data_IF_976684186166
#
_entry.id   IF_976684186166
#
_cell.length_a   1.000
_cell.length_b   1.000
_cell.length_c   1.000
_cell.angle_alpha   90.00
_cell.angle_beta   90.00
_cell.angle_gamma   90.00
#
_symmetry.space_group_name_H-M   'P 1'
#
loop_
_entity.id
_entity.type
_entity.pdbx_description
1 polymer ?
#
# COMPACT_ATOMS: atom_id res chain seq x y z
N UNK A 1 16.33 0.77 -26.78
CA UNK A 1 16.27 0.06 -27.03
C UNK A 1 14.88 0.65 -28.01
N UNK A 2 14.58 0.51 -29.58
CA UNK A 2 13.55 0.56 -29.87
C UNK A 2 12.45 -0.71 -30.34
N UNK A 3 11.46 -1.21 -30.32
CA UNK A 3 10.37 -2.08 -29.94
C UNK A 3 9.77 -1.27 -31.28
N UNK A 4 9.14 -2.23 -32.39
CA UNK A 4 8.83 -1.76 -33.71
C UNK A 4 7.41 -2.92 -33.52
N UNK A 5 6.44 -2.75 -34.26
CA UNK A 5 5.38 -3.80 -34.44
C UNK A 5 5.77 -4.08 -36.48
N UNK A 6 4.81 -5.26 -36.50
CA UNK A 6 5.15 -5.99 -37.53
C UNK A 6 5.40 -5.18 -39.25
N UNK A 7 4.36 -4.15 -38.70
CA UNK A 7 4.76 -3.21 -39.81
C UNK A 7 5.76 -2.14 -39.84
N UNK A 8 6.69 -2.10 -39.16
CA UNK A 8 8.04 -1.28 -38.98
C UNK A 8 7.78 -0.29 -38.59
N UNK A 9 6.65 0.29 -37.90
CA UNK A 9 6.30 1.22 -36.90
C UNK A 9 7.35 1.18 -35.14
N UNK A 10 7.91 2.07 -34.75
CA UNK A 10 8.28 1.80 -33.53
C UNK A 10 6.74 2.43 -32.34
N UNK A 11 6.61 1.33 -31.56
CA UNK A 11 5.63 1.56 -30.70
C UNK A 11 5.79 1.95 -29.23
N UNK A 12 7.18 1.25 -28.94
CA UNK A 12 7.94 1.85 -27.90
C UNK A 12 9.17 2.16 -27.69
N UNK A 13 9.95 2.91 -26.86
CA UNK A 13 11.43 3.44 -26.65
C UNK A 13 11.77 2.78 -25.31
N UNK A 14 12.78 2.11 -25.26
CA UNK A 14 12.87 2.04 -23.77
C UNK A 14 14.30 2.51 -23.39
N UNK A 15 14.59 2.94 -22.29
CA UNK A 15 15.48 3.82 -21.82
C UNK A 15 16.34 3.19 -20.51
N UNK A 16 17.30 2.85 -20.22
CA UNK A 16 17.68 2.61 -19.09
C UNK A 16 18.89 3.57 -18.59
N UNK A 17 18.95 4.29 -17.38
CA UNK A 17 19.55 5.95 -17.07
C UNK A 17 19.97 4.78 -15.94
N UNK A 18 21.31 4.75 -15.51
CA UNK A 18 22.19 4.54 -14.06
C UNK A 18 21.77 5.65 -12.97
N UNK A 19 21.16 5.65 -12.00
CA UNK A 19 20.79 6.09 -10.81
C UNK A 19 21.55 6.25 -9.69
N UNK A 20 21.85 7.24 -8.51
CA UNK A 20 22.19 6.78 -7.82
C UNK A 20 21.67 5.63 -6.44
N UNK A 21 20.65 5.05 -7.39
CA UNK A 21 20.39 3.73 -6.17
C UNK A 21 20.23 2.68 -7.24
N UNK A 22 20.75 2.80 -8.47
CA UNK A 22 21.01 1.50 -9.10
C UNK A 22 20.44 1.53 -11.00
N UNK A 23 19.25 1.71 -11.19
CA UNK A 23 19.24 1.90 -12.93
C UNK A 23 17.73 1.96 -12.60
N UNK A 24 17.26 2.74 -13.67
CA UNK A 24 15.92 3.77 -13.71
C UNK A 24 15.48 2.90 -15.12
N UNK A 25 14.33 2.37 -15.13
CA UNK A 25 13.83 2.10 -16.47
C UNK A 25 12.81 3.17 -17.00
N UNK A 26 12.92 3.49 -18.13
CA UNK A 26 12.09 4.77 -18.33
C UNK A 26 11.28 3.87 -20.31
N UNK A 27 10.13 4.07 -20.41
CA UNK A 27 9.56 3.87 -21.64
C UNK A 27 8.83 4.55 -21.80
N UNK A 28 9.18 5.15 -23.17
CA UNK A 28 8.36 6.13 -24.36
C UNK A 28 7.15 5.56 -24.93
N UNK A 29 6.08 5.12 -24.86
CA UNK A 29 5.08 4.48 -25.81
C UNK A 29 4.48 6.01 -26.86
N UNK A 30 4.63 5.23 -28.09
CA UNK A 30 4.37 6.47 -29.55
C UNK A 30 3.44 5.77 -30.16
N UNK A 31 2.70 4.53 -29.55
CA UNK A 31 1.58 3.98 -29.88
C UNK A 31 -0.06 4.16 -28.57
N UNK A 32 -1.16 3.84 -29.37
CA UNK A 32 -2.29 4.01 -28.37
C UNK A 32 -2.53 3.15 -27.95
N UNK A 33 -2.18 2.06 -28.29
CA UNK A 33 -2.15 0.33 -28.11
C UNK A 33 -1.47 0.07 -26.68
N UNK A 34 -2.10 0.11 -25.40
CA UNK A 34 -1.69 -0.62 -24.36
C UNK A 34 -0.42 -1.32 -24.15
N UNK A 35 1.05 -1.32 -23.73
CA UNK A 35 1.86 -2.11 -23.53
C UNK A 35 1.90 -2.57 -22.18
N UNK A 36 1.31 -4.27 -22.29
CA UNK A 36 1.67 -4.34 -21.20
C UNK A 36 3.40 -4.72 -20.46
N UNK A 37 3.92 -4.12 -19.79
CA UNK A 37 5.35 -4.75 -19.07
C UNK A 37 5.40 -5.36 -17.93
N UNK A 38 5.49 -6.58 -18.78
CA UNK A 38 5.70 -7.89 -17.72
C UNK A 38 6.82 -7.80 -17.20
N UNK A 39 7.43 -7.24 -15.83
CA UNK A 39 7.94 -7.79 -14.75
C UNK A 39 8.16 -6.49 -14.22
N UNK A 40 7.79 -4.92 -14.36
CA UNK A 40 7.92 -3.65 -13.35
C UNK A 40 6.68 -3.74 -12.76
N UNK A 41 5.27 -4.50 -13.17
CA UNK A 41 4.16 -4.73 -11.99
C UNK A 41 4.41 -6.42 -11.63
N UNK A 42 5.36 -7.00 -11.70
CA UNK A 42 5.19 -8.22 -10.78
C UNK A 42 6.58 -8.12 -9.76
N UNK A 43 6.10 -8.43 -8.67
CA UNK A 43 6.87 -8.05 -7.55
C UNK A 43 8.10 -8.85 -7.71
N UNK A 44 8.99 -8.75 -6.57
CA UNK A 44 10.23 -9.36 -7.26
C UNK A 44 9.90 -11.17 -7.16
N UNK A 45 10.61 -11.92 -7.83
CA UNK A 45 10.26 -13.39 -7.60
C UNK A 45 10.92 -13.62 -6.66
N UNK A 46 10.02 -14.64 -6.01
CA UNK A 46 10.32 -14.41 -4.66
C UNK A 46 11.55 -15.82 -4.53
N UNK A 47 12.74 -15.50 -3.35
CA UNK A 47 13.40 -17.01 -3.79
C UNK A 47 13.23 -18.07 -3.27
N UNK A 48 13.54 -18.91 -4.09
CA UNK A 48 12.78 -20.14 -4.22
C UNK A 48 12.44 -21.18 -3.19
N UNK A 49 13.18 -20.80 -2.07
CA UNK A 49 12.99 -20.72 -0.44
C UNK A 49 11.71 -20.58 -0.44
N UNK A 50 11.02 -19.93 -0.62
CA UNK A 50 10.01 -19.30 -0.26
C UNK A 50 8.90 -20.29 -0.80
N UNK A 51 9.18 -20.98 -1.86
CA UNK A 51 8.22 -22.15 -2.83
C UNK A 51 8.56 -23.51 -1.73
N UNK A 52 9.51 -23.24 -1.32
CA UNK A 52 9.83 -24.80 -0.55
C UNK A 52 9.09 -24.59 0.90
N UNK A 53 8.84 -24.18 1.65
CA UNK A 53 8.31 -23.85 2.54
C UNK A 53 6.58 -24.63 2.44
N UNK A 54 6.80 -25.51 3.80
CA UNK A 54 5.61 -26.24 3.63
C UNK A 54 4.09 -25.43 3.73
N UNK A 55 3.17 -26.66 3.40
CA UNK A 55 2.05 -25.35 3.09
C UNK A 55 1.16 -25.46 4.50
N UNK A 56 1.19 -26.41 5.44
CA UNK A 56 0.73 -26.43 6.73
C UNK A 56 1.47 -25.13 7.60
N UNK A 57 2.78 -24.72 7.23
CA UNK A 57 3.55 -23.49 7.98
C UNK A 57 2.90 -21.94 7.16
N UNK A 58 2.60 -21.96 5.64
CA UNK A 58 1.98 -20.84 5.46
C UNK A 58 1.00 -20.66 5.84
N UNK A 59 -0.34 -21.74 5.76
CA UNK A 59 -1.43 -21.90 6.33
C UNK A 59 -1.26 -21.06 7.50
N UNK A 60 -1.02 -21.35 8.84
CA UNK A 60 -0.44 -20.59 10.30
C UNK A 60 -0.12 -19.72 9.71
N UNK A 61 0.88 -18.85 8.95
CA UNK A 61 1.32 -17.95 9.29
C UNK A 61 0.42 -16.81 8.54
N UNK A 62 -0.84 -17.51 7.68
CA UNK A 62 -1.64 -16.60 7.27
C UNK A 62 -2.58 -16.21 8.10
N UNK A 63 -3.22 -17.30 9.09
CA UNK A 63 -3.59 -17.06 10.41
C UNK A 63 -3.05 -15.99 11.24
N UNK A 64 -1.83 -16.37 11.27
CA UNK A 64 -0.86 -14.98 12.57
C UNK A 64 -1.37 -14.11 11.57
N UNK A 65 -0.93 -13.86 10.32
CA UNK A 65 -1.35 -12.39 9.83
C UNK A 65 -2.69 -11.58 10.31
N UNK A 66 -3.84 -12.55 9.66
CA UNK A 66 -5.15 -12.52 9.79
C UNK A 66 -5.76 -11.80 11.79
N UNK A 67 -5.11 -12.65 12.65
CA UNK A 67 -5.35 -12.36 13.84
C UNK A 67 -4.76 -10.97 14.11
N UNK A 68 -3.32 -10.79 14.02
CA UNK A 68 -2.47 -9.48 14.29
C UNK A 68 -2.83 -8.66 13.69
N UNK A 69 -3.62 -8.50 12.59
CA UNK A 69 -4.09 -7.61 11.82
C UNK A 69 -5.38 -7.23 12.88
N UNK A 70 -6.31 -7.96 13.11
CA UNK A 70 -7.49 -7.63 13.73
C UNK A 70 -7.21 -7.09 15.32
N UNK A 71 -6.37 -7.31 15.82
CA UNK A 71 -5.54 -6.87 17.01
C UNK A 71 -5.09 -5.88 16.84
N UNK A 72 -4.44 -5.11 16.26
CA UNK A 72 -4.01 -3.58 15.51
C UNK A 72 -4.98 -3.02 15.42
N UNK A 73 -6.01 -3.17 14.39
CA UNK A 73 -7.65 -2.78 14.41
C UNK A 73 -8.40 -2.21 15.82
N UNK A 74 -8.49 -3.45 16.80
CA UNK A 74 -8.63 -3.52 17.99
C UNK A 74 -8.11 -2.23 18.48
N UNK A 75 -6.97 -2.09 19.08
CA UNK A 75 -6.07 -1.37 19.57
C UNK A 75 -6.03 0.12 19.20
N UNK A 76 -6.46 0.70 17.59
CA UNK A 76 -6.87 1.49 16.99
C UNK A 76 -7.60 1.81 16.50
N UNK A 77 -9.26 1.49 16.91
CA UNK A 77 -9.88 1.36 16.59
C UNK A 77 -10.59 2.60 16.30
N UNK A 78 -10.50 3.44 16.92
CA UNK A 78 -11.30 4.90 17.13
C UNK A 78 -10.70 5.56 15.97
N UNK A 79 -9.20 5.27 15.42
CA UNK A 79 -8.19 5.81 14.09
C UNK A 79 -8.07 5.65 13.29
N UNK A 80 -8.65 4.27 13.45
CA UNK A 80 -8.38 3.52 11.94
C UNK A 80 -9.55 2.84 11.42
N UNK A 81 -10.27 2.36 10.36
CA UNK A 81 -10.66 1.80 9.83
C UNK A 81 -10.20 0.28 8.98
N UNK A 82 -10.80 -0.88 9.12
CA UNK A 82 -10.05 -1.72 8.46
C UNK A 82 -10.98 -2.78 7.78
N UNK A 83 -10.92 -3.07 6.82
CA UNK A 83 -11.15 -3.96 5.74
C UNK A 83 -10.21 -5.52 5.69
N UNK A 84 -11.09 -6.04 5.86
CA UNK A 84 -10.12 -7.81 5.22
C UNK A 84 -11.36 -8.37 4.76
N UNK A 85 -12.87 -7.46 3.98
CA UNK A 85 -13.62 -8.54 3.20
C UNK A 85 -13.96 -7.45 2.21
N UNK A 86 -13.13 -7.83 1.30
CA UNK A 86 -13.87 -7.24 0.21
C UNK A 86 -12.53 -7.13 -1.27
N UNK A 87 -13.46 -7.78 -2.44
CA UNK A 87 -12.92 -7.65 -3.80
C UNK A 87 -12.09 -7.36 -3.96
N UNK A 88 -11.12 -7.77 -4.91
CA UNK A 88 -9.44 -7.52 -5.27
C UNK A 88 -9.59 -5.79 -6.04
N UNK A 89 -10.95 -5.55 -7.08
CA UNK A 89 -11.30 -5.02 -7.81
C UNK A 89 -12.34 -3.55 -6.99
N UNK A 90 -12.74 -3.96 -5.91
CA UNK A 90 -13.00 -2.81 -5.16
C UNK A 90 -12.42 -1.69 -4.38
N UNK A 91 -11.27 -2.14 -4.08
CA UNK A 91 -10.28 -1.53 -3.17
C UNK A 91 -8.98 -1.89 -3.75
N UNK A 92 -8.67 -1.22 -4.84
CA UNK A 92 -7.23 -1.17 -4.92
C UNK A 92 -6.98 -0.03 -3.66
N UNK A 93 -5.86 -0.46 -2.24
CA UNK A 93 -5.30 -1.90 -2.88
C UNK A 93 -5.20 -3.21 -2.09
N UNK A 94 -5.56 -4.35 -2.13
CA UNK A 94 -5.58 -4.85 -1.57
C UNK A 94 -6.20 -6.17 -0.40
N UNK A 95 -6.24 -7.30 -0.17
CA UNK A 95 -6.74 -8.11 0.11
C UNK A 95 -6.80 -7.51 2.20
N UNK A 96 -6.34 -7.06 2.59
CA UNK A 96 -6.15 -6.32 3.83
C UNK A 96 -5.74 -4.71 4.16
N UNK A 97 -6.64 -3.76 3.98
CA UNK A 97 -6.77 -2.09 4.08
C UNK A 97 -6.75 -1.46 5.25
N UNK A 98 -5.99 -1.02 6.16
CA UNK A 98 -5.97 0.33 6.67
C UNK A 98 -6.10 1.64 6.24
N UNK A 99 -7.33 2.09 6.53
CA UNK A 99 -7.58 4.11 6.32
C UNK A 99 -7.73 4.75 7.71
N UNK A 100 -6.81 5.77 7.55
CA UNK A 100 -7.40 6.49 8.87
C UNK A 100 -9.39 6.88 9.09
N UNK A 101 -9.48 6.87 10.08
CA UNK A 101 -10.78 7.35 10.74
C UNK A 101 -11.83 8.53 10.40
N UNK A 102 -10.69 9.46 10.59
CA UNK A 102 -10.88 10.56 10.00
C UNK A 102 -10.09 11.55 9.28
N UNK A 103 -10.45 12.21 8.37
CA UNK A 103 -9.98 12.47 7.37
C UNK A 103 -9.25 12.05 6.12
N UNK A 104 -10.53 11.31 5.05
CA UNK A 104 -9.99 10.91 4.04
C UNK A 104 -9.27 11.53 2.66
N UNK A 105 -8.06 11.60 3.22
CA UNK A 105 -6.58 12.46 2.37
C UNK A 105 -6.44 11.05 1.53
N UNK A 106 -6.96 9.93 1.51
CA UNK A 106 -6.70 8.58 0.56
C UNK A 106 -5.36 7.99 1.45
N UNK A 107 -5.00 8.33 2.11
CA UNK A 107 -3.72 7.90 3.03
C UNK A 107 -4.26 6.04 3.34
N UNK A 108 -3.63 5.28 3.09
CA UNK A 108 -3.74 3.62 3.28
C UNK A 108 -2.35 3.10 3.30
N UNK A 109 -2.75 1.81 4.58
CA UNK A 109 -1.30 0.52 4.27
C UNK A 109 -2.56 -0.39 4.46
N UNK A 110 -2.02 -1.19 2.92
CA UNK A 110 -2.67 -1.85 2.09
C UNK A 110 -1.45 -3.37 2.00
N UNK A 111 -2.01 -4.53 1.85
CA UNK A 111 -1.45 -5.94 1.78
C UNK A 111 -2.44 -6.61 0.75
N UNK A 112 -1.93 -7.16 -0.24
CA UNK A 112 -2.11 -7.81 -1.43
C UNK A 112 -1.53 -9.97 -0.93
N UNK A 113 -2.45 -10.46 -1.07
CA UNK A 113 -1.41 -12.32 -1.21
C UNK A 113 -1.37 -12.52 -2.38
N UNK A 114 0.05 -12.69 -2.20
CA UNK A 114 0.93 -13.54 -3.21
C UNK A 114 0.22 -14.78 -3.69
N UNK A 115 -0.08 -15.59 -4.62
CA UNK A 115 -0.45 -16.94 -4.95
C UNK A 115 0.94 -17.85 -5.74
N UNK A 116 0.88 -18.68 -6.16
CA UNK A 116 1.91 -19.55 -6.89
C UNK A 116 1.14 -19.17 -8.02
N UNK A 117 2.06 -19.85 -9.30
CA UNK A 117 1.93 -19.72 -10.47
C UNK A 117 0.83 -21.05 -10.90
N UNK A 118 -0.26 -20.54 -11.56
CA UNK A 118 -1.25 -21.95 -11.65
C UNK A 118 -2.11 -22.48 -10.23
N UNK A 119 -2.16 -21.03 -9.42
CA UNK A 119 -3.57 -21.04 -8.09
C UNK A 119 -4.58 -20.96 -8.88
N UNK A 120 -5.39 -22.52 -8.36
CA UNK A 120 -6.75 -22.06 -9.01
C UNK A 120 -7.60 -21.35 -7.83
N UNK A 121 -8.34 -20.43 -8.90
CA UNK A 121 -8.86 -19.06 -8.32
C UNK A 121 -10.63 -19.80 -7.48
N UNK A 122 -10.86 -20.65 -7.58
CA UNK A 122 -11.53 -21.54 -7.44
C UNK A 122 -11.77 -22.11 -6.08
N UNK A 123 -10.63 -22.71 -6.12
CA UNK A 123 -10.21 -22.93 -4.39
C UNK A 123 -10.23 -22.13 -3.20
N UNK A 124 -10.93 -21.85 -2.46
CA UNK A 124 -11.42 -21.29 -1.33
C UNK A 124 -10.28 -21.28 -0.17
N UNK A 125 -9.65 -22.65 -0.07
CA UNK A 125 -8.33 -23.21 0.86
C UNK A 125 -7.24 -22.50 0.08
N UNK A 126 -6.81 -21.93 -0.78
CA UNK A 126 -5.82 -21.41 -1.22
C UNK A 126 -4.61 -20.81 -0.05
N UNK A 127 -3.58 -20.94 -0.14
CA UNK A 127 -2.72 -20.30 0.69
C UNK A 127 -1.28 -19.56 -0.07
N UNK A 128 -1.54 -18.22 0.33
CA UNK A 128 -0.39 -17.42 -0.20
C UNK A 128 1.00 -17.80 0.12
N UNK A 129 1.49 -17.51 -1.10
CA UNK A 129 3.24 -17.92 -0.81
C UNK A 129 3.95 -16.54 -0.34
N UNK A 130 3.24 -15.29 -0.01
CA UNK A 130 4.20 -14.49 0.44
C UNK A 130 2.93 -13.31 -0.07
N UNK A 131 3.15 -12.13 1.02
CA UNK A 131 2.28 -10.74 1.00
C UNK A 131 3.23 -9.56 0.62
N UNK A 132 2.73 -9.00 -0.40
CA UNK A 132 2.87 -7.68 -1.25
C UNK A 132 2.46 -6.89 -0.03
N UNK A 133 3.23 -5.32 0.19
CA UNK A 133 2.61 -4.61 1.32
C UNK A 133 2.78 -2.82 0.77
N UNK A 134 1.68 -1.82 0.51
CA UNK A 134 2.34 -0.33 0.25
C UNK A 134 1.20 0.50 1.44
N UNK A 135 2.43 1.69 1.37
CA UNK A 135 1.91 2.69 2.26
C UNK A 135 1.52 3.60 1.71
N UNK A 136 0.66 3.79 1.49
CA UNK A 136 0.39 5.22 0.39
C UNK A 136 0.01 6.66 1.46
N UNK A 137 0.58 7.50 1.14
CA UNK A 137 0.42 8.93 1.94
C UNK A 137 0.74 10.30 0.66
N UNK A 138 0.14 11.12 1.25
CA UNK A 138 0.34 12.86 0.66
C UNK A 138 2.00 12.89 0.23
N UNK A 139 2.51 13.23 -0.82
CA UNK A 139 3.15 13.35 -1.18
C UNK A 139 3.13 15.36 -1.97
N UNK A 140 4.41 16.26 -1.92
CA UNK A 140 4.15 16.93 -2.34
C UNK A 140 4.87 17.13 -3.75
N UNK A 141 4.04 17.38 -4.58
CA UNK A 141 4.87 17.81 -6.22
C UNK A 141 5.66 18.93 -6.23
N UNK A 142 6.47 19.00 -7.10
CA UNK A 142 7.16 20.16 -7.54
C UNK A 142 6.47 21.36 -8.04
N UNK A 143 5.35 20.90 -8.72
CA UNK A 143 4.16 22.02 -8.96
C UNK A 143 3.44 22.76 -7.78
N UNK A 144 3.62 22.32 -6.53
CA UNK A 144 3.15 22.44 -5.44
C UNK A 144 1.62 21.62 -5.05
N UNK A 145 1.57 20.73 -6.04
CA UNK A 145 0.12 19.95 -5.98
C UNK A 145 0.28 19.20 -4.50
N UNK A 146 -0.60 18.39 -3.91
CA UNK A 146 -0.14 16.98 -3.05
C UNK A 146 -0.73 16.45 -4.24
N UNK A 147 -0.26 15.06 -4.10
CA UNK A 147 -0.56 13.62 -4.92
C UNK A 147 -0.62 12.23 -3.86
N UNK A 148 -1.60 11.45 -3.66
CA UNK A 148 -1.06 10.21 -3.27
C UNK A 148 -0.53 9.35 -4.01
N UNK A 149 0.82 9.00 -3.05
CA UNK A 149 1.87 8.33 -3.83
C UNK A 149 2.57 7.04 -3.07
N UNK A 150 2.75 6.06 -3.23
CA UNK A 150 3.82 5.07 -2.13
C UNK A 150 4.75 5.86 -1.53
N UNK A 151 4.49 5.71 0.10
CA UNK A 151 5.81 6.35 0.79
C UNK A 151 6.50 5.23 0.61
N UNK A 152 6.02 3.71 1.07
CA UNK A 152 6.61 2.52 1.21
C UNK A 152 6.40 1.65 0.47
N UNK A 153 6.54 0.43 0.47
CA UNK A 153 6.45 -0.58 -0.46
C UNK A 153 7.41 -1.79 0.02
N UNK A 154 6.56 -3.18 0.02
CA UNK A 154 7.76 -4.05 0.06
C UNK A 154 7.16 -5.37 0.03
N UNK A 155 7.56 -6.51 0.27
CA UNK A 155 7.64 -7.60 -0.02
C UNK A 155 7.28 -8.40 1.22
N UNK A 156 6.47 -9.20 1.92
CA UNK A 156 6.91 -10.24 3.04
C UNK A 156 6.75 -12.04 2.57
N UNK A 157 7.95 -12.57 3.40
CA UNK A 157 7.37 -13.86 2.78
C UNK A 157 6.98 -14.61 4.51
N UNK A 158 6.34 -15.69 4.23
CA UNK A 158 5.73 -16.50 5.75
C UNK A 158 7.22 -16.50 7.10
N UNK A 159 8.27 -16.31 6.82
CA UNK A 159 8.84 -15.96 7.86
C UNK A 159 9.03 -14.71 8.29
N UNK A 160 8.24 -13.77 7.82
CA UNK A 160 8.66 -12.56 8.11
C UNK A 160 7.29 -11.79 8.46
N UNK A 161 6.05 -12.59 8.98
CA UNK A 161 4.83 -12.19 9.10
C UNK A 161 5.00 -10.96 10.34
N UNK A 162 5.46 -11.64 11.18
CA UNK A 162 5.77 -10.21 12.58
C UNK A 162 5.78 -9.28 12.53
N UNK A 163 6.75 -9.06 11.71
CA UNK A 163 7.04 -8.08 10.81
C UNK A 163 6.02 -7.03 10.24
N UNK A 164 5.23 -7.91 9.41
CA UNK A 164 4.30 -7.61 8.68
C UNK A 164 3.27 -6.84 9.78
N UNK A 165 2.97 -7.40 10.25
CA UNK A 165 1.89 -7.06 11.65
C UNK A 165 2.76 -5.84 12.19
N UNK A 166 3.68 -5.63 12.48
CA UNK A 166 4.48 -4.43 13.53
C UNK A 166 4.61 -3.24 12.41
N UNK A 167 4.36 -3.76 11.21
CA UNK A 167 4.26 -2.64 10.18
C UNK A 167 3.04 -1.74 10.08
N UNK A 168 1.67 -2.71 10.04
CA UNK A 168 0.15 -2.28 10.38
C UNK A 168 0.50 -1.62 11.31
N UNK A 169 0.49 -2.25 12.47
CA UNK A 169 0.48 -1.47 14.25
C UNK A 169 1.22 -0.05 14.14
N UNK A 170 2.68 0.10 12.85
CA UNK A 170 2.99 1.35 13.36
C UNK A 170 2.71 2.79 12.75
N UNK A 171 2.04 2.09 11.36
CA UNK A 171 1.47 2.66 10.64
C UNK A 171 -0.03 3.21 11.36
N UNK A 172 -0.75 2.32 11.93
CA UNK A 172 -1.96 2.89 13.02
C UNK A 172 -1.27 3.42 13.55
N UNK A 173 -0.42 3.66 14.36
CA UNK A 173 -0.21 4.43 15.63
C UNK A 173 0.06 5.93 15.29
N UNK A 174 1.19 5.98 14.05
CA UNK A 174 1.37 7.17 13.18
C UNK A 174 -0.17 7.80 12.89
N UNK A 175 -0.85 7.12 12.41
CA UNK A 175 -2.19 7.59 11.96
C UNK A 175 -2.93 8.44 13.32
N UNK A 176 -3.45 7.35 14.69
CA UNK A 176 -3.90 7.43 16.38
C UNK A 176 -3.15 9.31 16.39
N UNK A 177 -1.59 9.37 16.12
CA UNK A 177 -0.85 10.40 16.63
C UNK A 177 -1.16 11.48 16.04
N UNK A 178 -0.82 11.33 14.99
CA UNK A 178 -1.84 12.51 13.76
C UNK A 178 -3.22 13.49 14.04
N UNK A 179 -4.09 12.60 14.27
CA UNK A 179 -5.28 12.37 14.09
C UNK A 179 -5.23 13.22 16.06
N UNK A 180 -4.65 12.61 16.82
CA UNK A 180 -4.34 13.47 18.13
C UNK A 180 -4.10 14.59 17.85
N UNK A 181 -3.25 15.18 16.91
CA UNK A 181 -2.43 16.28 17.08
C UNK A 181 -3.27 17.77 16.24
N UNK A 182 -4.21 16.86 15.50
CA UNK A 182 -4.84 18.12 14.76
C UNK A 182 -6.27 17.96 15.29
N UNK A 183 -6.97 17.50 16.45
CA UNK A 183 -7.95 17.59 17.37
C UNK A 183 -7.41 18.48 18.29
N UNK A 184 -5.94 18.74 18.38
CA UNK A 184 -5.60 19.45 19.78
C UNK A 184 -5.33 21.12 19.29
N UNK A 185 -5.00 20.85 17.42
CA UNK A 185 -4.91 22.69 16.58
C UNK A 185 -6.50 22.89 16.92
N UNK A 186 -7.21 21.70 16.49
CA UNK A 186 -8.71 22.46 16.19
C UNK A 186 -9.54 22.91 17.62
N UNK A 187 -8.80 21.97 18.97
CA UNK A 187 -10.09 22.97 19.68
C UNK A 187 -8.75 24.04 20.18
N UNK A 188 -7.79 24.17 20.47
CA UNK A 188 -6.78 25.67 20.62
C UNK A 188 -7.41 26.62 19.43
N UNK A 189 -7.64 26.49 18.57
CA UNK A 189 -8.21 27.34 17.27
C UNK A 189 -9.82 27.89 18.10
N UNK A 190 -10.33 26.88 18.29
CA UNK A 190 -11.83 27.09 18.95
C UNK A 190 -11.49 28.15 20.04
N UNK A 191 -10.57 27.58 20.84
CA UNK A 191 -10.47 28.40 22.38
C UNK A 191 -10.08 29.69 22.26
N UNK A 192 -9.47 30.17 21.09
CA UNK A 192 -9.18 31.39 20.69
C UNK A 192 -9.79 32.10 20.05
N UNK A 193 -10.72 31.60 19.14
CA UNK A 193 -12.23 32.05 18.80
C UNK A 193 -13.54 32.50 19.93
N UNK A 194 -13.48 32.05 21.12
CA UNK A 194 -13.79 32.10 21.67
C UNK A 194 -13.16 33.17 22.85
N UNK A 195 -12.36 33.06 22.94
CA UNK A 195 -11.39 34.49 23.63
C UNK A 195 -12.13 35.86 22.53
N UNK A 196 -11.71 36.17 21.72
CA UNK A 196 -11.99 37.14 20.70
C UNK A 196 -13.08 37.55 20.71
N UNK A 197 -14.27 36.64 20.17
CA UNK A 197 -15.65 36.88 20.13
C UNK A 197 -16.25 37.48 21.62
N UNK A 198 -16.01 36.74 22.67
CA UNK A 198 -15.99 37.84 24.12
C UNK A 198 -15.69 38.86 24.12
N UNK A 199 -14.43 39.36 23.44
CA UNK A 199 -13.82 40.88 23.63
C UNK A 199 -14.79 41.95 22.41
N UNK A 200 -15.96 41.86 22.17
CA UNK A 200 -16.59 42.63 21.10
C UNK A 200 -18.08 43.11 21.55
N UNK A 201 -18.23 43.33 22.60
CA UNK A 201 -19.29 43.50 23.37
C UNK A 201 -19.07 44.86 23.93
N UNK A 202 -19.25 45.89 23.53
CA UNK A 202 -19.58 47.07 24.53
C UNK A 202 -20.03 47.84 23.22
#
# INVERSE_FOLDING_TARGET
>A
MDFDNDEGATIATLYIERTEHGYAMRIDQHSDDYLLVTGALQPPALEPAAYEMDEEYRAQQMMLLHEGLHEVRREYAEHVFFYDEGDPFAFDPGNYVFMPAAGRDGSCFAIEERYARGTDWEDDERVPIGWDWVEKGPALMPDGSTQMRPQAEGTSLPSDIERLIDRARTWAREQSERAAAEEAVERELFQARLREGRGRSI
#
